data_IF_928045976934
#
_entry.id   IF_928045976934
#
_cell.length_a   1.000
_cell.length_b   1.000
_cell.length_c   1.000
_cell.angle_alpha   90.00
_cell.angle_beta   90.00
_cell.angle_gamma   90.00
#
_symmetry.space_group_name_H-M   'P 1'
#
loop_
_entity.id
_entity.type
_entity.pdbx_description
1 polymer ?
#
# COMPACT_ATOMS: atom_id res chain seq x y z
N UNK A 1 -7.49 -10.61 -0.80
CA UNK A 1 -7.58 -9.34 0.21
C UNK A 1 -6.90 -8.34 -0.58
N UNK A 2 -7.83 -7.24 -0.30
CA UNK A 2 -7.09 -5.99 -1.20
C UNK A 2 -5.68 -5.45 -1.21
N UNK A 3 -5.38 -5.67 -0.01
CA UNK A 3 -3.69 -5.43 0.20
C UNK A 3 -3.02 -6.09 -0.70
N UNK A 4 -3.45 -7.39 -0.99
CA UNK A 4 -2.47 -8.19 -1.96
C UNK A 4 -2.67 -7.71 -3.22
N UNK A 5 -3.88 -7.56 -3.54
CA UNK A 5 -3.92 -6.70 -5.24
C UNK A 5 -2.98 -5.10 -5.20
N UNK A 6 -2.78 -4.38 -4.02
CA UNK A 6 -2.54 -3.02 -4.74
C UNK A 6 -0.97 -3.36 -4.52
N UNK A 7 -0.69 -4.44 -3.83
CA UNK A 7 0.86 -4.87 -3.26
C UNK A 7 1.44 -4.92 -4.90
N UNK A 8 0.45 -6.62 -5.92
CA UNK A 8 0.62 -6.66 -7.23
C UNK A 8 0.78 -5.16 -8.12
N UNK A 9 -0.10 -4.52 -8.21
CA UNK A 9 -0.71 -3.37 -9.32
C UNK A 9 0.98 -2.19 -8.89
N UNK A 10 1.10 -1.61 -7.31
CA UNK A 10 1.51 -0.98 -7.36
C UNK A 10 3.17 -0.98 -7.20
N UNK A 11 3.45 -2.36 -6.86
CA UNK A 11 4.57 -3.23 -6.54
C UNK A 11 4.77 -3.20 -8.21
N UNK A 12 3.92 -3.78 -9.45
CA UNK A 12 4.67 -3.48 -10.46
C UNK A 12 5.06 -1.93 -10.96
N UNK A 13 4.47 -1.14 -10.73
CA UNK A 13 4.65 0.49 -11.02
C UNK A 13 5.55 0.60 -10.54
N UNK A 14 6.28 0.18 -9.26
CA UNK A 14 7.47 1.10 -8.74
C UNK A 14 8.89 0.16 -9.25
N UNK A 15 8.84 -1.33 -9.22
CA UNK A 15 9.60 -1.73 -9.95
C UNK A 15 9.77 -1.47 -11.56
N UNK A 16 8.80 -0.50 -12.28
CA UNK A 16 9.07 -0.05 -13.76
C UNK A 16 9.79 1.11 -13.24
N UNK A 17 9.24 2.03 -12.38
CA UNK A 17 10.14 3.26 -12.17
C UNK A 17 11.73 2.70 -11.65
N UNK A 18 11.60 1.72 -11.24
CA UNK A 18 13.12 1.08 -10.69
C UNK A 18 13.82 1.20 -11.77
N UNK A 19 13.47 0.50 -12.85
CA UNK A 19 14.39 0.25 -13.97
C UNK A 19 14.14 0.90 -15.00
N UNK A 20 13.62 1.44 -15.50
CA UNK A 20 13.22 2.48 -16.59
C UNK A 20 14.12 4.16 -15.91
N UNK A 21 14.20 4.12 -14.84
CA UNK A 21 14.71 5.63 -14.33
C UNK A 21 13.34 6.39 -14.22
N UNK A 22 12.77 6.27 -15.04
CA UNK A 22 11.37 7.08 -15.09
C UNK A 22 10.22 7.49 -14.02
N UNK A 23 10.17 8.58 -13.19
CA UNK A 23 9.29 8.99 -12.55
C UNK A 23 7.81 8.75 -12.95
N UNK A 24 7.14 8.44 -12.30
CA UNK A 24 5.38 8.03 -12.13
C UNK A 24 4.86 9.45 -11.91
N UNK A 25 4.52 10.03 -12.88
CA UNK A 25 3.27 10.90 -12.72
C UNK A 25 2.08 10.85 -13.32
N UNK A 26 1.10 10.46 -12.16
CA UNK A 26 -0.06 9.84 -12.73
C UNK A 26 -1.16 10.45 -11.33
N UNK A 27 -2.37 11.20 -11.90
CA UNK A 27 -2.79 11.83 -11.55
C UNK A 27 -4.01 11.15 -9.82
N UNK A 28 -4.02 9.84 -10.15
CA UNK A 28 -4.30 9.42 -8.39
C UNK A 28 -3.08 9.55 -7.64
N UNK A 29 -1.15 9.49 -8.29
CA UNK A 29 -0.53 9.53 -7.43
C UNK A 29 -0.31 11.07 -6.82
N UNK A 30 -0.81 12.03 -7.42
CA UNK A 30 -0.49 13.18 -6.79
C UNK A 30 -1.98 13.38 -5.52
N UNK A 31 -3.65 12.82 -5.89
CA UNK A 31 -4.16 12.73 -5.01
C UNK A 31 -3.62 12.09 -3.96
N UNK A 32 -2.99 11.34 -4.10
CA UNK A 32 -2.59 10.25 -3.24
C UNK A 32 -1.70 11.08 -2.02
N UNK A 33 -1.19 11.64 -2.64
CA UNK A 33 0.27 12.42 -1.37
C UNK A 33 -0.43 13.44 -1.16
N UNK A 34 -1.67 13.65 -1.38
CA UNK A 34 -2.19 15.02 -0.72
C UNK A 34 -3.05 14.76 0.03
N UNK A 35 -3.61 13.33 0.17
CA UNK A 35 -4.80 12.96 1.06
C UNK A 35 -4.49 11.88 1.74
N UNK A 36 -3.17 12.13 1.93
CA UNK A 36 -2.61 10.53 2.55
C UNK A 36 -3.43 10.44 3.97
N UNK A 37 -3.63 11.34 4.79
CA UNK A 37 -3.95 10.96 6.36
C UNK A 37 -5.22 10.37 5.94
N UNK A 38 -6.08 10.68 5.14
CA UNK A 38 -7.24 10.44 4.86
C UNK A 38 -7.80 8.73 4.62
N UNK A 39 -6.79 8.69 3.08
CA UNK A 39 -6.94 7.30 2.27
C UNK A 39 -6.07 6.74 3.62
N UNK A 40 -5.09 6.92 4.28
CA UNK A 40 -4.35 5.23 4.86
C UNK A 40 -5.11 5.31 5.91
N UNK A 41 -5.59 6.18 6.58
CA UNK A 41 -7.08 5.83 7.97
C UNK A 41 -8.17 4.90 7.58
N UNK A 42 -8.52 5.10 6.18
CA UNK A 42 -9.69 4.47 5.45
C UNK A 42 -8.94 3.21 4.79
N UNK A 43 -7.79 2.78 3.91
CA UNK A 43 -7.24 2.02 3.77
C UNK A 43 -6.98 0.79 4.71
N UNK A 44 -6.29 1.10 5.99
CA UNK A 44 -5.97 0.33 6.93
C UNK A 44 -7.84 -0.18 7.55
N UNK A 45 -8.87 0.01 7.38
CA UNK A 45 -9.72 -0.66 7.87
C UNK A 45 -10.16 -1.24 6.57
N UNK A 46 -9.66 -1.44 5.39
CA UNK A 46 -10.48 -2.15 4.22
C UNK A 46 -9.17 -3.34 3.72
N UNK A 47 -8.21 -3.12 4.21
CA UNK A 47 -6.83 -3.59 3.32
C UNK A 47 -7.01 -4.86 3.66
N UNK A 48 -7.45 -5.90 4.52
CA UNK A 48 -7.59 -7.60 4.90
C UNK A 48 -9.09 -7.72 4.07
N UNK A 49 -9.97 -7.01 3.57
CA UNK A 49 -11.05 -7.54 2.86
C UNK A 49 -10.78 -8.19 1.41
N UNK A 50 -12.22 -9.00 0.82
CA UNK A 50 -11.61 -9.26 -0.09
C UNK A 50 -12.72 -8.27 -1.60
N UNK A 51 -12.79 -6.80 -1.03
CA UNK A 51 -13.18 -6.19 -2.07
C UNK A 51 -12.68 -5.33 -2.35
N UNK A 52 -12.68 -4.84 -3.27
CA UNK A 52 -11.16 -4.06 -3.77
C UNK A 52 -11.74 -2.59 -4.33
N UNK A 53 -13.50 -2.15 -4.59
CA UNK A 53 -14.11 -1.08 -4.65
C UNK A 53 -13.36 0.28 -4.07
N UNK A 54 -13.85 1.11 -4.76
CA UNK A 54 -13.15 2.58 -5.04
C UNK A 54 -11.38 2.77 -4.88
N UNK A 55 -10.68 1.49 -4.82
CA UNK A 55 -9.16 1.43 -4.90
C UNK A 55 -8.66 0.65 -6.02
N UNK A 56 -9.43 -0.24 -6.74
CA UNK A 56 -8.79 -0.98 -7.76
C UNK A 56 -9.76 -0.92 -9.01
N UNK A 57 -9.04 -1.07 -10.49
CA UNK A 57 -9.52 -1.27 -11.25
C UNK A 57 -10.88 -0.80 -12.25
N UNK A 58 -10.85 0.51 -11.95
CA UNK A 58 -12.12 1.35 -12.14
C UNK A 58 -12.81 1.85 -11.68
N UNK A 59 -13.36 1.00 -9.93
CA UNK A 59 -14.71 0.82 -9.25
C UNK A 59 -15.21 2.17 -8.43
N UNK A 60 -13.85 3.25 -8.53
CA UNK A 60 -14.60 4.15 -7.69
C UNK A 60 -16.05 4.69 -8.17
N UNK A 61 -16.31 5.08 -6.71
CA UNK A 61 -18.06 5.39 -6.89
C UNK A 61 -18.20 6.75 -5.90
N UNK A 62 -17.05 7.19 -5.77
CA UNK A 62 -16.71 8.51 -4.82
C UNK A 62 -16.68 9.79 -5.55
N UNK A 63 -17.95 10.71 -5.89
CA UNK A 63 -17.15 11.60 -6.79
C UNK A 63 -16.11 12.45 -6.76
N UNK A 64 -15.06 12.56 -5.92
CA UNK A 64 -14.25 13.32 -6.55
C UNK A 64 -12.78 12.62 -6.07
N UNK A 65 -12.96 10.89 -5.86
CA UNK A 65 -12.03 10.23 -5.66
C UNK A 65 -11.69 9.49 -7.31
N UNK A 66 -10.26 9.45 -7.40
CA UNK A 66 -9.98 9.24 -8.85
C UNK A 66 -10.08 7.42 -8.49
N UNK A 67 -9.66 7.08 -9.72
CA UNK A 67 -9.43 5.29 -9.75
C UNK A 67 -8.40 4.92 -9.23
N UNK A 68 -8.45 3.79 -8.96
CA UNK A 68 -6.95 2.89 -9.48
C UNK A 68 -5.73 3.65 -8.16
N UNK A 69 -6.34 4.18 -7.03
CA UNK A 69 -5.66 5.18 -5.71
C UNK A 69 -4.96 3.59 -5.28
N UNK A 70 -5.61 2.43 -4.85
CA UNK A 70 -4.68 1.50 -4.56
C UNK A 70 -3.27 0.66 -5.42
N UNK A 71 -2.89 1.86 -6.70
CA UNK A 71 -1.72 1.67 -7.09
C UNK A 71 -0.63 1.95 -6.78
N UNK A 72 -1.28 3.34 -6.33
CA UNK A 72 -0.75 4.75 -5.45
C UNK A 72 0.07 4.06 -3.87
N UNK A 73 -1.41 3.67 -3.73
CA UNK A 73 -0.77 2.92 -1.85
C UNK A 73 -0.08 1.78 -2.23
N UNK A 74 -0.17 0.90 -2.82
CA UNK A 74 1.15 -0.25 -2.98
C UNK A 74 2.09 0.20 -3.83
N UNK A 75 2.10 1.36 -4.49
CA UNK A 75 3.52 1.26 -4.91
C UNK A 75 4.22 2.49 -3.51
N UNK A 76 3.82 3.16 -2.75
CA UNK A 76 4.20 3.88 -1.71
C UNK A 76 4.78 2.73 -0.40
N UNK A 77 3.92 1.51 -0.52
CA UNK A 77 4.20 0.92 0.48
C UNK A 77 5.80 -0.36 0.22
N UNK A 78 6.06 -0.24 -1.16
CA UNK A 78 6.82 -0.77 -1.71
C UNK A 78 8.14 -0.06 -1.51
N UNK A 79 7.81 0.90 -1.93
CA UNK A 79 8.79 2.10 -1.88
C UNK A 79 9.68 2.56 -0.58
N UNK A 80 8.54 2.01 0.52
CA UNK A 80 8.87 2.40 1.93
C UNK A 80 9.96 1.09 2.07
N UNK A 81 9.20 -0.27 2.02
CA UNK A 81 9.79 -1.19 2.16
C UNK A 81 11.67 -1.08 1.51
N UNK A 82 11.14 -1.12 0.10
CA UNK A 82 12.69 -1.30 -0.45
C UNK A 82 13.59 0.09 -0.07
N UNK A 83 13.15 1.24 0.38
CA UNK A 83 14.11 1.97 1.32
C UNK A 83 14.59 1.79 2.59
N UNK A 84 14.18 0.32 2.98
CA UNK A 84 14.60 0.01 4.52
C UNK A 84 15.31 -0.89 4.33
N UNK A 85 15.62 -1.56 3.49
CA UNK A 85 16.54 -2.77 3.15
C UNK A 85 17.84 -2.41 2.79
N UNK A 86 18.91 -2.52 3.20
CA UNK A 86 19.97 -2.65 3.46
C UNK A 86 20.76 -3.22 2.05
N UNK A 87 20.42 -4.36 1.95
CA UNK A 87 20.65 -5.63 0.60
C UNK A 87 19.63 -5.13 -0.64
N UNK A 88 19.96 -4.02 -1.55
CA UNK A 88 18.73 -3.89 -2.63
C UNK A 88 18.14 -5.02 -3.64
N UNK A 89 19.62 -5.76 -3.58
CA UNK A 89 19.21 -6.94 -4.72
C UNK A 89 18.27 -7.75 -3.82
N UNK A 90 18.53 -8.08 -2.95
CA UNK A 90 17.26 -8.85 -2.05
C UNK A 90 16.30 -8.65 -2.09
N UNK A 91 16.23 -6.94 -1.43
CA UNK A 91 14.54 -6.22 -1.54
C UNK A 91 14.33 -6.49 -2.97
N UNK A 92 14.33 -6.15 -4.05
CA UNK A 92 13.75 -6.21 -5.30
C UNK A 92 13.52 -8.14 -5.70
N UNK A 93 14.17 -9.13 -4.81
CA UNK A 93 13.91 -10.37 -4.57
C UNK A 93 12.45 -10.58 -4.21
N UNK A 94 12.69 -10.18 -2.96
CA UNK A 94 11.23 -9.90 -2.35
C UNK A 94 10.35 -9.47 -2.38
N UNK A 95 10.44 -8.29 -2.86
CA UNK A 95 9.25 -7.46 -3.70
C UNK A 95 8.59 -8.17 -4.68
N UNK A 96 9.39 -9.27 -6.26
CA UNK A 96 8.62 -9.69 -6.94
C UNK A 96 8.31 -11.15 -6.33
N UNK A 97 8.15 -11.46 -5.19
CA UNK A 97 7.69 -12.79 -4.49
C UNK A 97 7.39 -12.87 -3.10
N UNK A 98 6.36 -11.71 -3.25
CA UNK A 98 5.80 -11.39 -1.55
C UNK A 98 4.75 -12.37 -1.53
N UNK A 99 5.28 -13.35 -0.12
CA UNK A 99 4.07 -14.53 -0.29
C UNK A 99 3.47 -14.27 1.18
N UNK A 100 3.62 -13.10 2.29
CA UNK A 100 3.04 -12.76 3.09
C UNK A 100 2.75 -11.74 3.42
N UNK A 101 1.34 -10.79 2.42
CA UNK A 101 1.45 -9.29 2.14
C UNK A 101 1.51 -8.65 3.63
N UNK A 102 0.74 -9.09 4.40
CA UNK A 102 0.39 -8.81 5.62
C UNK A 102 2.10 -8.22 6.63
N UNK A 103 2.93 -9.28 6.64
CA UNK A 103 4.39 -9.34 6.84
C UNK A 103 4.97 -8.02 6.40
N UNK A 104 4.59 -8.64 5.08
CA UNK A 104 5.58 -6.92 4.11
C UNK A 104 4.93 -5.75 4.15
N UNK A 105 4.08 -5.47 4.59
CA UNK A 105 3.58 -4.26 5.02
C UNK A 105 4.14 -3.39 6.70
N UNK A 106 3.90 -4.48 7.45
CA UNK A 106 4.31 -4.35 8.61
C UNK A 106 6.17 -4.25 8.48
N UNK A 107 6.65 -4.99 7.92
CA UNK A 107 8.61 -4.43 7.13
C UNK A 107 8.51 -3.08 6.84
N UNK A 108 7.59 -2.84 5.92
CA UNK A 108 7.32 -1.22 5.34
C UNK A 108 7.26 -0.27 6.59
N UNK A 109 6.38 -0.85 6.97
CA UNK A 109 6.16 0.62 8.40
C UNK A 109 5.51 1.29 7.57
N UNK A 110 5.10 1.63 6.52
CA UNK A 110 4.25 2.46 5.60
C UNK A 110 2.95 3.61 6.40
N UNK A 111 2.27 1.87 7.08
CA UNK A 111 1.04 2.55 7.44
C UNK A 111 1.06 2.47 8.96
N UNK A 112 2.01 2.46 9.51
CA UNK A 112 2.24 2.17 11.25
C UNK A 112 1.62 3.05 11.93
N UNK A 113 1.74 4.43 11.84
CA UNK A 113 0.65 5.41 12.67
C UNK A 113 -0.78 4.87 12.44
N UNK A 114 -0.94 4.83 10.84
CA UNK A 114 -2.92 4.22 11.04
C UNK A 114 -3.19 3.04 11.79
N UNK A 115 -2.28 2.38 11.48
CA UNK A 115 -2.41 1.09 11.98
C UNK A 115 -2.78 1.04 13.67
N UNK A 116 -1.51 1.83 14.20
CA UNK A 116 -1.46 1.94 15.64
C UNK A 116 -2.85 2.80 16.20
N UNK A 117 -3.33 4.01 15.28
CA UNK A 117 -4.55 4.95 15.65
C UNK A 117 -5.51 3.73 15.79
N UNK A 118 -5.81 2.97 14.80
CA UNK A 118 -6.90 1.71 14.29
C UNK A 118 -7.33 0.94 15.33
N UNK A 119 -6.26 0.28 15.50
CA UNK A 119 -6.21 -0.60 16.35
C UNK A 119 -6.18 -0.38 18.21
N UNK A 120 -5.95 1.02 18.30
CA UNK A 120 -5.77 1.54 19.86
C UNK A 120 -7.56 1.90 20.26
N UNK A 121 -7.89 2.46 19.37
CA UNK A 121 -9.71 2.63 18.89
C UNK A 121 -10.12 1.51 19.16
N UNK A 122 -9.90 0.07 18.44
CA UNK A 122 -10.35 -1.25 19.12
C UNK A 122 -10.12 -1.58 20.46
N UNK A 123 -9.27 -1.35 21.04
CA UNK A 123 -8.38 -1.74 22.61
C UNK A 123 -7.75 -2.51 22.10
N UNK A 124 -6.59 -2.81 21.10
CA UNK A 124 -5.98 -4.11 20.52
C UNK A 124 -4.60 -3.56 20.18
N UNK A 125 -3.45 -4.51 20.34
CA UNK A 125 -1.95 -4.14 20.31
C UNK A 125 -2.11 -3.86 18.63
N UNK A 126 -0.35 -3.22 18.34
CA UNK A 126 -0.43 -2.75 17.06
C UNK A 126 0.00 -4.58 16.35
N UNK A 127 0.83 -4.80 16.80
CA UNK A 127 0.72 -6.69 16.49
C UNK A 127 -0.09 -7.32 16.23
N UNK A 128 -1.37 -7.16 17.20
CA UNK A 128 -2.49 -8.16 16.57
C UNK A 128 -2.88 -7.78 15.39
N UNK A 129 -2.89 -6.42 14.50
CA UNK A 129 -3.14 -6.12 13.40
C UNK A 129 -2.56 -7.60 12.24
N UNK A 130 -1.78 -7.71 12.39
CA UNK A 130 -1.12 -8.50 11.71
C UNK A 130 -1.36 -10.04 11.90
N UNK A 131 -2.41 -10.45 12.83
CA UNK A 131 -2.62 -11.35 12.80
C UNK A 131 -3.83 -12.06 11.89
N UNK A 132 -3.76 -12.98 11.59
CA UNK A 132 -4.58 -13.08 10.49
C UNK A 132 -6.26 -13.55 10.95
#
# INVERSE_FOLDING_TARGET
MLLKWCLLEGGADFMGELISGESINKFEYKYGEQNLDKLGQEFVTRLKNADYQDWLYGTSKKDDRPNDLGYWIGYKITESYFNKQKDKQKAIEEILNIKDPLQFLKQSGFLDAYIEKYQKSKKESYDEFFKS
#
